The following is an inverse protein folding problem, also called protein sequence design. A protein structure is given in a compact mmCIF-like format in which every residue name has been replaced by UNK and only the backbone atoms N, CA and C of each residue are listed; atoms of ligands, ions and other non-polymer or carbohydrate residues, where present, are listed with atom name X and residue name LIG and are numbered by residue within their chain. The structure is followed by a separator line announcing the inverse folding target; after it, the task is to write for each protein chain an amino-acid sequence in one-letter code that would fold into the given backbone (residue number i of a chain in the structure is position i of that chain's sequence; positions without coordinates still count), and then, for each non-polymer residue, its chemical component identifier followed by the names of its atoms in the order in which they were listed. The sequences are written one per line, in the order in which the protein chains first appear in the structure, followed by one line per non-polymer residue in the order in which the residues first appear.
data_IF_766753273144
#
_entry.id   IF_766753273144
#
_cell.length_a   1.000
_cell.length_b   1.000
_cell.length_c   1.000
_cell.angle_alpha   90.00
_cell.angle_beta   90.00
_cell.angle_gamma   90.00
#
_symmetry.space_group_name_H-M   'P 1'
#
loop_
_entity.id
_entity.type
_entity.pdbx_description
1 polymer ?
#
# COMPACT_ATOMS: atom_id res chain seq x y z
N UNK A 1 88.25 54.51 -63.55
CA UNK A 1 87.72 53.37 -65.10
C UNK A 1 86.76 52.43 -64.94
N UNK A 2 85.84 52.63 -65.80
CA UNK A 2 84.92 51.78 -66.45
C UNK A 2 84.38 50.45 -65.62
N UNK A 3 83.46 50.05 -65.20
CA UNK A 3 82.52 49.02 -65.81
C UNK A 3 81.39 48.72 -65.43
N UNK A 4 80.00 48.92 -66.34
CA UNK A 4 78.69 48.84 -65.68
C UNK A 4 78.17 47.44 -66.54
N UNK A 5 78.07 46.19 -65.44
CA UNK A 5 77.03 45.63 -66.18
C UNK A 5 75.64 45.77 -65.28
N UNK A 6 74.66 45.13 -66.77
CA UNK A 6 73.30 45.30 -65.71
C UNK A 6 72.61 43.99 -65.42
N UNK A 7 72.42 43.43 -63.88
CA UNK A 7 72.06 42.04 -63.90
C UNK A 7 70.36 42.37 -63.80
N UNK A 8 69.68 41.36 -64.27
CA UNK A 8 68.37 40.96 -64.37
C UNK A 8 67.79 40.24 -63.36
N UNK A 9 66.44 40.77 -62.41
CA UNK A 9 65.87 39.50 -61.83
C UNK A 9 65.01 38.21 -62.29
N UNK A 10 66.07 37.35 -61.98
CA UNK A 10 65.36 35.90 -62.26
C UNK A 10 64.96 35.70 -60.39
N UNK A 11 63.28 35.80 -60.53
CA UNK A 11 62.49 35.42 -59.06
C UNK A 11 63.07 33.49 -59.45
N UNK A 12 63.46 33.16 -59.14
CA UNK A 12 64.15 31.61 -58.20
C UNK A 12 63.01 30.86 -57.93
N UNK A 13 61.85 30.72 -58.46
CA UNK A 13 61.25 28.96 -58.35
C UNK A 13 61.45 28.13 -57.96
N UNK A 14 62.54 27.93 -56.68
CA UNK A 14 62.95 26.55 -56.75
C UNK A 14 62.21 25.06 -56.56
N UNK A 15 61.78 24.25 -58.01
CA UNK A 15 61.62 23.06 -58.13
C UNK A 15 61.52 22.18 -56.90
N UNK A 16 62.40 22.19 -55.67
CA UNK A 16 61.87 21.37 -54.61
C UNK A 16 61.35 21.74 -53.28
N UNK A 17 60.42 23.05 -53.94
CA UNK A 17 59.17 23.21 -52.94
C UNK A 17 57.35 22.51 -53.01
N UNK A 18 57.84 21.73 -54.23
CA UNK A 18 56.74 20.67 -54.53
C UNK A 18 56.89 19.46 -54.56
N UNK A 19 58.00 18.70 -53.50
CA UNK A 19 58.07 17.74 -53.20
C UNK A 19 57.82 17.75 -51.34
N UNK A 20 57.78 18.79 -50.73
CA UNK A 20 57.12 18.92 -49.71
C UNK A 20 55.65 18.71 -49.61
N UNK A 21 54.86 18.63 -50.21
CA UNK A 21 53.43 17.75 -50.33
C UNK A 21 53.47 16.75 -50.70
N UNK A 22 54.20 15.81 -50.38
CA UNK A 22 53.50 15.09 -49.87
C UNK A 22 52.48 14.43 -49.03
N UNK A 23 51.46 14.27 -49.24
CA UNK A 23 50.19 14.03 -48.22
C UNK A 23 50.60 12.87 -46.99
N UNK A 24 50.72 13.06 -46.01
CA UNK A 24 50.77 11.75 -45.19
C UNK A 24 49.31 11.06 -45.18
N UNK A 25 49.15 9.94 -45.85
CA UNK A 25 48.14 9.08 -46.09
C UNK A 25 47.64 8.73 -45.18
N UNK A 26 46.26 8.68 -45.24
CA UNK A 26 45.39 7.88 -44.10
C UNK A 26 45.91 7.53 -43.04
N UNK A 27 45.79 8.53 -42.16
CA UNK A 27 45.43 8.12 -40.82
C UNK A 27 43.47 8.23 -40.56
N UNK A 28 43.38 7.37 -41.19
CA UNK A 28 41.67 7.11 -40.91
C UNK A 28 41.44 7.33 -39.15
N UNK A 29 40.27 8.20 -38.72
CA UNK A 29 40.25 8.32 -37.72
C UNK A 29 40.08 7.07 -36.72
N UNK A 30 40.64 6.72 -35.95
CA UNK A 30 40.65 5.35 -35.47
C UNK A 30 39.38 5.66 -34.71
N UNK A 31 38.07 5.51 -34.83
CA UNK A 31 36.66 5.67 -34.26
C UNK A 31 36.61 4.29 -33.15
N UNK A 32 37.25 5.22 -32.33
CA UNK A 32 36.66 4.11 -30.78
C UNK A 32 35.50 4.30 -30.58
N UNK A 33 35.26 2.98 -31.41
CA UNK A 33 34.12 2.59 -30.88
C UNK A 33 33.47 2.61 -29.69
N UNK A 34 32.96 3.96 -29.62
CA UNK A 34 32.55 4.03 -28.20
C UNK A 34 32.21 2.67 -27.84
N UNK A 35 32.32 2.23 -26.47
CA UNK A 35 31.38 1.02 -25.75
C UNK A 35 30.37 1.95 -25.14
N UNK A 36 29.68 2.49 -25.77
CA UNK A 36 28.46 2.82 -25.26
C UNK A 36 27.33 1.94 -25.45
N UNK A 37 27.55 1.09 -26.38
CA UNK A 37 26.56 0.10 -26.35
C UNK A 37 26.58 -0.98 -25.63
N UNK A 38 27.72 -1.65 -25.34
CA UNK A 38 28.21 -2.81 -24.44
C UNK A 38 27.77 -1.63 -22.67
N UNK A 39 28.24 -0.49 -22.63
CA UNK A 39 27.84 -0.01 -21.36
C UNK A 39 26.16 0.25 -21.15
N UNK A 40 25.46 0.25 -22.29
CA UNK A 40 23.91 0.38 -22.23
C UNK A 40 23.14 -0.92 -22.36
N UNK A 41 24.20 -1.82 -22.95
CA UNK A 41 23.40 -3.21 -22.50
C UNK A 41 24.03 -3.73 -21.19
N UNK A 42 24.66 -3.19 -20.80
CA UNK A 42 25.53 -3.77 -19.05
C UNK A 42 24.16 -3.23 -17.72
N UNK A 43 23.71 -1.74 -18.35
CA UNK A 43 23.30 -1.15 -17.61
C UNK A 43 21.52 -1.33 -17.88
N UNK A 44 21.33 -1.50 -18.68
CA UNK A 44 20.04 -2.49 -19.12
C UNK A 44 19.69 -3.95 -18.25
N UNK A 45 20.28 -4.40 -18.23
CA UNK A 45 20.73 -5.60 -17.47
C UNK A 45 20.61 -5.44 -16.20
N UNK A 46 21.35 -4.53 -15.41
CA UNK A 46 21.27 -4.47 -14.17
C UNK A 46 20.58 -3.90 -13.69
N UNK A 47 19.73 -2.55 -14.37
CA UNK A 47 18.69 -1.64 -14.23
C UNK A 47 17.18 -2.75 -14.36
N UNK A 48 16.96 -3.97 -15.45
CA UNK A 48 15.99 -4.36 -15.23
C UNK A 48 16.20 -5.99 -14.23
N UNK A 49 17.32 -6.55 -13.61
CA UNK A 49 17.36 -7.36 -12.60
C UNK A 49 16.85 -6.42 -11.27
N UNK A 50 17.40 -5.07 -10.55
CA UNK A 50 17.51 -5.04 -9.58
C UNK A 50 16.03 -4.47 -9.96
N UNK A 51 15.03 -4.01 -11.08
CA UNK A 51 13.62 -3.93 -10.91
C UNK A 51 12.41 -5.29 -10.94
N UNK A 52 13.52 -5.91 -11.55
CA UNK A 52 12.73 -7.47 -11.21
C UNK A 52 12.97 -8.37 -9.93
N UNK A 53 14.24 -7.59 -9.52
CA UNK A 53 13.96 -8.45 -8.36
C UNK A 53 13.13 -7.73 -6.99
N UNK A 54 12.84 -6.09 -7.07
CA UNK A 54 12.50 -4.66 -6.53
C UNK A 54 11.00 -5.54 -6.63
N UNK A 55 10.23 -5.81 -7.52
CA UNK A 55 8.89 -6.26 -7.92
C UNK A 55 8.76 -7.39 -7.21
N UNK A 56 9.78 -9.11 -7.31
CA UNK A 56 9.95 -9.82 -6.42
C UNK A 56 9.46 -9.37 -5.21
N UNK A 57 10.40 -8.92 -4.12
CA UNK A 57 10.37 -8.54 -3.24
C UNK A 57 9.50 -8.06 -2.62
N UNK A 58 8.40 -6.95 -3.32
CA UNK A 58 8.33 -5.80 -2.57
C UNK A 58 6.48 -6.77 -1.92
N UNK A 59 6.34 -7.58 -2.25
CA UNK A 59 5.05 -7.90 -1.59
C UNK A 59 5.15 -8.75 -0.27
N UNK A 60 6.88 -9.37 0.15
CA UNK A 60 7.32 -9.48 1.55
C UNK A 60 7.59 -8.63 2.21
N UNK A 61 8.35 -7.30 1.41
CA UNK A 61 8.81 -6.31 2.40
C UNK A 61 7.53 -4.97 2.82
N UNK A 62 6.60 -5.03 1.45
CA UNK A 62 5.51 -3.93 1.58
C UNK A 62 4.34 -4.10 3.41
N UNK A 63 4.22 -5.08 3.33
CA UNK A 63 3.46 -5.69 5.25
C UNK A 63 4.44 -4.68 6.79
N UNK A 64 5.64 -5.51 6.38
CA UNK A 64 6.40 -4.73 7.40
C UNK A 64 6.93 -3.13 7.19
N UNK A 65 6.01 -1.83 5.95
CA UNK A 65 6.21 -1.19 5.78
C UNK A 65 4.79 0.00 6.19
N UNK A 66 3.88 -1.28 7.10
CA UNK A 66 2.78 -0.44 7.05
C UNK A 66 2.99 0.17 8.30
N UNK A 67 2.46 1.43 8.54
CA UNK A 67 2.29 2.33 10.00
C UNK A 67 1.76 1.30 11.07
N UNK A 68 0.57 0.82 11.04
CA UNK A 68 0.01 -0.39 11.95
C UNK A 68 -0.01 -1.71 11.30
N UNK A 69 0.48 -2.71 12.21
CA UNK A 69 0.63 -4.16 12.15
C UNK A 69 -0.37 -4.83 13.25
N UNK A 70 -1.67 -4.89 12.70
CA UNK A 70 -2.40 -5.60 13.77
C UNK A 70 -2.32 -7.08 13.13
N UNK A 71 -2.03 -7.83 14.45
CA UNK A 71 -1.92 -9.39 14.76
C UNK A 71 -3.17 -10.06 14.62
N UNK A 72 -2.81 -11.19 13.88
CA UNK A 72 -4.31 -11.97 14.38
C UNK A 72 -4.21 -12.45 15.37
N UNK A 73 -5.47 -11.97 16.30
CA UNK A 73 -5.49 -12.47 17.76
C UNK A 73 -7.42 -12.78 17.67
N UNK A 74 -7.89 -13.94 17.74
CA UNK A 74 -9.47 -13.89 17.75
C UNK A 74 -9.85 -13.55 19.03
N UNK A 75 -10.78 -13.12 18.74
CA UNK A 75 -11.78 -12.66 19.70
C UNK A 75 -12.29 -14.00 20.65
N UNK A 76 -12.70 -13.88 21.88
CA UNK A 76 -12.94 -15.39 22.85
C UNK A 76 -14.73 -15.16 22.44
N UNK A 77 -15.06 -16.49 22.91
CA UNK A 77 -16.43 -16.47 22.82
C UNK A 77 -17.33 -15.32 23.84
N UNK A 78 -16.56 -14.91 24.88
CA UNK A 78 -17.48 -14.14 25.74
C UNK A 78 -17.55 -12.51 24.85
N UNK A 79 -16.06 -12.23 24.20
CA UNK A 79 -16.00 -11.13 23.88
C UNK A 79 -17.33 -11.01 22.18
N UNK A 80 -16.98 -12.03 21.47
CA UNK A 80 -18.63 -12.36 20.79
C UNK A 80 -19.75 -11.67 21.65
N UNK A 81 -20.11 -12.75 22.44
CA UNK A 81 -21.14 -12.35 23.36
C UNK A 81 -21.88 -11.36 23.35
N UNK A 82 -20.07 -10.05 24.52
CA UNK A 82 -20.76 -9.08 24.69
C UNK A 82 -20.57 -8.26 22.96
N UNK A 83 -20.02 -8.14 22.11
CA UNK A 83 -20.64 -7.91 21.05
C UNK A 83 -22.07 -7.69 20.61
N UNK A 84 -22.41 -8.92 20.87
CA UNK A 84 -23.88 -9.52 20.46
C UNK A 84 -25.16 -8.61 21.10
N UNK A 85 -24.43 -8.97 22.48
CA UNK A 85 -25.49 -7.93 24.09
C UNK A 85 -25.64 -6.33 23.42
N UNK A 86 -24.30 -5.75 22.74
CA UNK A 86 -24.17 -4.30 22.22
C UNK A 86 -24.84 -4.05 21.32
N UNK A 87 -24.84 -5.25 20.00
CA UNK A 87 -25.57 -4.86 19.14
C UNK A 87 -27.01 -5.25 19.49
N UNK A 88 -27.67 -5.87 20.38
CA UNK A 88 -28.76 -5.85 20.64
C UNK A 88 -29.48 -5.01 21.39
N UNK A 89 -28.59 -4.21 22.06
CA UNK A 89 -29.45 -2.77 23.08
C UNK A 89 -29.52 -1.67 22.04
N UNK A 90 -29.25 -1.97 20.79
CA UNK A 90 -29.54 -0.91 19.75
C UNK A 90 -30.31 -1.17 18.49
N UNK A 91 -31.56 -1.49 19.65
CA UNK A 91 -33.08 -1.51 19.11
C UNK A 91 -33.50 -0.41 17.68
N UNK A 92 -32.97 0.91 18.02
CA UNK A 92 -33.57 1.68 16.49
C UNK A 92 -31.92 1.88 15.80
N UNK A 93 -31.14 1.03 16.00
CA UNK A 93 -30.26 1.13 14.76
C UNK A 93 -30.40 -0.08 13.43
N UNK A 94 -30.35 0.20 12.18
CA UNK A 94 -30.20 0.06 11.19
C UNK A 94 -29.73 -1.66 11.18
N UNK A 95 -29.62 -2.51 10.14
CA UNK A 95 -28.95 -3.99 10.39
C UNK A 95 -27.90 -4.31 9.81
N UNK A 96 -27.55 -3.11 9.23
CA UNK A 96 -26.11 -3.37 8.14
C UNK A 96 -24.74 -3.00 9.15
N UNK A 97 -24.23 -3.73 9.39
CA UNK A 97 -22.62 -4.06 10.43
C UNK A 97 -21.86 -4.54 9.52
N UNK A 98 -20.55 -3.37 10.03
CA UNK A 98 -19.25 -3.82 9.55
C UNK A 98 -18.36 -4.31 10.48
N UNK A 99 -17.64 -5.33 10.55
CA UNK A 99 -16.16 -5.63 11.47
C UNK A 99 -14.90 -5.17 11.27
N UNK A 100 -14.17 -4.41 11.80
CA UNK A 100 -12.92 -3.50 10.73
C UNK A 100 -12.03 -4.74 11.45
N UNK A 101 -11.34 -5.29 10.65
CA UNK A 101 -10.19 -6.24 10.85
C UNK A 101 -10.85 -7.82 11.39
N UNK A 102 -12.03 -8.15 10.79
CA UNK A 102 -12.14 -9.53 10.60
C UNK A 102 -11.76 -11.03 10.85
N UNK A 103 -10.38 -10.84 10.87
CA UNK A 103 -9.95 -12.00 10.64
C UNK A 103 -10.84 -13.24 10.38
N UNK A 104 -10.67 -14.17 11.06
CA UNK A 104 -11.75 -15.58 11.10
C UNK A 104 -13.28 -15.56 11.04
N UNK A 105 -13.60 -14.08 10.70
CA UNK A 105 -14.89 -13.69 10.20
C UNK A 105 -16.09 -13.94 11.58
N UNK A 106 -15.94 -14.40 13.05
CA UNK A 106 -16.97 -14.95 14.13
C UNK A 106 -17.59 -13.85 14.03
N UNK A 107 -17.20 -12.82 14.21
CA UNK A 107 -18.39 -11.19 14.78
C UNK A 107 -19.37 -11.55 13.59
N UNK A 108 -18.70 -11.14 12.19
CA UNK A 108 -19.77 -11.32 11.03
C UNK A 108 -20.27 -12.35 10.65
N UNK A 109 -20.01 -13.26 10.82
CA UNK A 109 -21.04 -14.24 11.53
C UNK A 109 -21.94 -14.69 12.35
N UNK A 110 -21.57 -14.33 13.31
CA UNK A 110 -22.72 -14.31 14.42
C UNK A 110 -23.46 -13.39 14.35
N UNK A 111 -22.95 -12.05 14.00
CA UNK A 111 -24.11 -11.04 13.59
C UNK A 111 -24.82 -11.47 12.37
N UNK A 112 -24.59 -12.24 11.29
CA UNK A 112 -25.18 -13.18 10.36
C UNK A 112 -26.50 -13.71 10.93
N UNK A 113 -25.73 -14.87 11.67
CA UNK A 113 -26.86 -15.45 12.26
C UNK A 113 -28.15 -14.95 13.34
N UNK A 114 -27.73 -13.48 13.05
CA UNK A 114 -28.49 -12.86 14.27
C UNK A 114 -29.43 -12.16 13.60
N UNK A 115 -29.51 -12.20 11.70
CA UNK A 115 -30.17 -11.15 10.89
C UNK A 115 -29.65 -10.50 10.30
N UNK A 116 -28.24 -9.59 10.84
CA UNK A 116 -27.55 -8.14 10.12
C UNK A 116 -26.74 -8.81 9.12
N UNK A 117 -27.07 -7.69 8.02
CA UNK A 117 -26.34 -7.89 6.69
C UNK A 117 -24.93 -6.92 7.18
N UNK A 118 -24.15 -8.43 7.21
CA UNK A 118 -22.73 -7.78 7.83
C UNK A 118 -21.38 -8.33 6.91
N UNK A 119 -21.06 -7.36 6.82
CA UNK A 119 -19.52 -7.44 6.29
C UNK A 119 -18.37 -7.17 7.09
N UNK A 120 -17.35 -8.03 6.76
CA UNK A 120 -15.98 -8.15 7.32
C UNK A 120 -14.59 -7.56 6.19
N UNK A 121 -14.58 -6.98 6.65
CA UNK A 121 -13.16 -6.32 5.93
C UNK A 121 -11.62 -7.02 6.81
N UNK A 122 -10.84 -7.30 5.95
CA UNK A 122 -9.61 -8.27 6.33
C UNK A 122 -8.52 -7.76 5.46
N UNK A 123 -6.87 -7.46 5.84
CA UNK A 123 -6.31 -7.42 5.22
C UNK A 123 -5.72 -8.65 4.24
N UNK A 124 -5.72 -9.38 5.16
CA UNK A 124 -5.39 -11.18 5.15
C UNK A 124 -5.89 -12.11 4.08
N UNK A 125 -5.49 -12.42 2.73
CA UNK A 125 -5.95 -13.09 2.02
C UNK A 125 -6.45 -14.27 2.04
N UNK A 126 -5.45 -15.15 3.41
CA UNK A 126 -5.86 -16.54 3.86
C UNK A 126 -6.99 -16.16 4.90
N UNK A 127 -7.13 -15.46 5.37
CA UNK A 127 -8.41 -15.35 6.56
C UNK A 127 -9.78 -15.18 5.66
N UNK A 128 -9.57 -13.95 4.78
CA UNK A 128 -10.73 -14.02 3.85
C UNK A 128 -11.38 -14.56 3.28
N UNK A 129 -10.53 -15.84 2.36
CA UNK A 129 -10.75 -17.22 2.18
C UNK A 129 -11.57 -18.03 3.10
N UNK A 130 -10.75 -17.84 4.13
CA UNK A 130 -11.21 -18.82 5.27
C UNK A 130 -12.71 -18.31 5.87
N UNK A 131 -12.86 -17.23 5.89
CA UNK A 131 -14.18 -16.62 6.61
C UNK A 131 -15.02 -16.85 5.43
N UNK A 132 -14.91 -16.71 3.97
CA UNK A 132 -15.81 -16.93 3.11
C UNK A 132 -16.23 -18.92 3.09
N UNK A 133 -15.43 -19.31 3.19
CA UNK A 133 -15.64 -21.07 3.20
C UNK A 133 -16.37 -21.20 4.46
N UNK A 134 -16.12 -20.44 5.62
CA UNK A 134 -17.14 -20.40 6.85
C UNK A 134 -18.32 -20.42 6.84
N UNK A 135 -18.51 -19.30 5.95
CA UNK A 135 -20.29 -18.67 6.09
C UNK A 135 -20.95 -19.30 4.89
N UNK A 136 -19.94 -20.35 3.91
CA UNK A 136 -21.03 -21.15 2.98
C UNK A 136 -21.09 -22.26 3.76
N UNK A 137 -20.23 -22.86 4.65
CA UNK A 137 -20.78 -23.56 5.26
C UNK A 137 -21.64 -23.84 6.28
N UNK A 138 -21.83 -23.01 7.07
CA UNK A 138 -22.55 -22.41 7.51
C UNK A 138 -24.15 -22.01 7.16
N UNK A 139 -24.01 -21.90 5.78
CA UNK A 139 -25.24 -21.47 4.73
C UNK A 139 -25.87 -20.04 5.65
N UNK A 140 -24.71 -18.85 5.57
CA UNK A 140 -25.10 -17.40 6.46
C UNK A 140 -24.77 -16.47 5.05
N UNK A 141 -26.44 -16.71 4.44
CA UNK A 141 -25.79 -15.93 2.82
C UNK A 141 -25.48 -14.55 3.14
N UNK A 142 -26.08 -13.93 4.52
CA UNK A 142 -25.74 -12.12 4.66
C UNK A 142 -24.49 -11.82 5.72
N UNK A 143 -23.59 -12.61 5.37
CA UNK A 143 -22.44 -12.66 5.99
C UNK A 143 -21.27 -12.99 4.87
N UNK A 144 -20.91 -11.41 4.27
CA UNK A 144 -19.82 -10.71 3.25
C UNK A 144 -18.37 -10.93 3.72
N UNK A 145 -17.29 -10.96 2.92
CA UNK A 145 -16.32 -10.89 3.30
C UNK A 145 -15.36 -9.99 1.94
N UNK A 146 -14.15 -9.00 2.72
CA UNK A 146 -13.37 -8.55 1.78
C UNK A 146 -12.39 -8.51 1.93
N UNK A 147 -11.30 -8.76 0.78
CA UNK A 147 -9.90 -7.98 0.99
C UNK A 147 -9.79 -6.56 1.10
N UNK A 148 -9.66 -5.30 2.11
CA UNK A 148 -9.63 -4.62 2.44
C UNK A 148 -9.03 -3.49 3.04
N UNK A 149 -8.04 -2.29 3.26
CA UNK A 149 -7.79 -1.32 3.92
C UNK A 149 -8.54 -1.42 5.00
N UNK A 150 -9.00 -1.51 6.28
CA UNK A 150 -9.98 -0.78 7.06
C UNK A 150 -10.13 0.81 7.15
N UNK A 151 -8.90 1.34 6.67
CA UNK A 151 -9.02 2.89 6.87
C UNK A 151 -9.52 3.67 5.72
N UNK A 152 -9.76 2.90 4.50
CA UNK A 152 -10.19 2.95 3.87
C UNK A 152 -11.58 2.59 2.94
N UNK A 153 -12.08 2.23 3.83
CA UNK A 153 -13.85 1.79 4.13
C UNK A 153 -14.75 3.20 4.02
N UNK A 154 -16.32 2.86 3.37
CA UNK A 154 -16.67 4.42 3.16
C UNK A 154 -18.29 3.97 4.75
N UNK A 155 -17.66 4.26 5.53
CA UNK A 155 -18.55 3.49 6.93
C UNK A 155 -19.99 4.34 6.74
N UNK A 156 -19.97 5.07 5.98
CA UNK A 156 -21.58 5.70 5.67
C UNK A 156 -22.49 4.95 5.26
N UNK A 157 -22.18 3.73 4.95
CA UNK A 157 -23.04 2.22 4.27
C UNK A 157 -23.57 1.60 5.97
N UNK A 158 -23.10 1.59 6.53
CA UNK A 158 -23.17 0.88 8.13
C UNK A 158 -23.70 1.67 9.36
N UNK A 159 -24.43 1.01 9.89
CA UNK A 159 -25.05 1.43 10.87
C UNK A 159 -24.97 1.18 12.12
N UNK A 160 -23.65 -0.35 12.07
CA UNK A 160 -22.92 -1.11 13.65
C UNK A 160 -21.31 -0.99 13.05
N UNK A 161 -20.42 -0.24 13.55
CA UNK A 161 -18.76 -0.76 12.84
C UNK A 161 -18.83 -1.17 14.29
N UNK A 162 -17.86 -2.21 14.32
CA UNK A 162 -17.11 -3.41 15.26
C UNK A 162 -15.83 -3.17 15.18
N UNK A 163 -14.88 -3.08 15.92
CA UNK A 163 -13.49 -2.80 15.90
C UNK A 163 -12.98 -3.86 17.10
N UNK A 164 -11.77 -4.76 16.54
CA UNK A 164 -11.10 -5.07 17.46
C UNK A 164 -9.58 -5.04 16.92
N UNK A 165 -9.08 -3.46 17.88
CA UNK A 165 -8.17 -3.55 17.39
C UNK A 165 -7.05 -3.56 18.37
N UNK A 166 -6.07 -2.39 18.14
CA UNK A 166 -5.05 -2.23 19.40
C UNK A 166 -4.74 -0.69 19.96
N UNK A 167 -4.47 -0.79 20.73
CA UNK A 167 -4.43 0.43 21.84
C UNK A 167 -3.58 1.79 20.58
N UNK A 168 -2.65 1.55 19.82
CA UNK A 168 -1.98 2.53 19.09
C UNK A 168 -2.97 2.97 17.79
N UNK A 169 -3.80 2.12 17.53
CA UNK A 169 -4.44 2.36 15.96
C UNK A 169 -5.90 2.95 16.57
N UNK A 170 -6.50 3.15 17.92
CA UNK A 170 -7.40 3.87 18.33
C UNK A 170 -7.23 5.54 18.56
N UNK A 171 -6.82 6.38 18.26
CA UNK A 171 -6.57 7.65 17.71
C UNK A 171 -6.93 8.23 16.48
N UNK A 172 -6.66 7.18 15.54
CA UNK A 172 -6.37 7.40 13.95
C UNK A 172 -8.16 6.97 13.63
N UNK A 173 -8.26 5.58 14.25
CA UNK A 173 -9.60 5.62 13.77
C UNK A 173 -10.83 6.62 14.88
N UNK A 174 -10.66 6.81 15.47
CA UNK A 174 -11.28 8.13 15.87
C UNK A 174 -11.33 9.09 15.49
N UNK A 175 -10.39 10.18 15.02
CA UNK A 175 -10.57 10.83 14.16
C UNK A 175 -11.02 10.88 12.53
N UNK A 176 -11.08 9.40 12.34
CA UNK A 176 -11.68 8.86 10.55
C UNK A 176 -13.28 8.82 10.77
N UNK A 177 -13.72 8.55 12.34
CA UNK A 177 -15.16 8.48 12.86
C UNK A 177 -15.84 9.64 12.79
N UNK A 178 -14.78 10.72 12.83
CA UNK A 178 -15.47 12.06 13.45
C UNK A 178 -15.68 12.54 12.07
N UNK A 179 -14.60 12.44 11.12
CA UNK A 179 -14.72 13.06 9.81
C UNK A 179 -15.94 12.56 8.68
N UNK A 180 -16.20 10.90 9.26
CA UNK A 180 -16.74 10.08 8.30
C UNK A 180 -18.21 9.88 8.52
N UNK A 181 -18.47 9.57 9.88
CA UNK A 181 -19.90 8.97 10.51
C UNK A 181 -20.84 10.64 10.15
N UNK A 182 -21.94 9.72 10.01
CA UNK A 182 -22.76 11.02 10.00
C UNK A 182 -23.51 10.25 11.49
N UNK A 183 -24.55 11.42 11.57
CA UNK A 183 -25.59 11.44 13.07
C UNK A 183 -26.23 9.69 12.52
N UNK A 184 -26.44 8.62 13.87
CA UNK A 184 -27.12 7.71 13.76
C UNK A 184 -25.93 6.27 13.96
N UNK A 185 -24.99 6.32 13.85
CA UNK A 185 -23.95 4.98 13.42
C UNK A 185 -23.88 4.83 15.30
N UNK A 186 -23.62 3.27 15.30
CA UNK A 186 -23.23 2.82 16.61
C UNK A 186 -21.32 2.05 16.23
N UNK A 187 -20.65 2.94 17.03
CA UNK A 187 -19.27 2.04 17.55
C UNK A 187 -19.03 1.04 18.99
N UNK A 188 -18.65 0.36 18.16
CA UNK A 188 -18.24 -0.85 19.30
C UNK A 188 -17.12 -1.37 19.09
N UNK A 189 -16.43 -0.85 19.68
CA UNK A 189 -14.97 -0.77 20.20
C UNK A 189 -14.31 -2.02 21.50
N UNK A 190 -13.94 -2.98 20.96
CA UNK A 190 -13.39 -4.48 21.75
C UNK A 190 -12.44 -4.37 22.72
N UNK A 191 -11.89 -4.24 23.39
CA UNK A 191 -10.83 -4.12 24.30
C UNK A 191 -10.25 -2.90 24.44
N UNK A 192 -10.09 -2.19 23.77
CA UNK A 192 -9.78 -0.91 23.11
C UNK A 192 -10.33 0.23 23.31
N UNK A 193 -10.76 1.05 24.56
CA UNK A 193 -11.36 2.36 24.06
C UNK A 193 -10.98 3.67 22.92
N UNK A 194 -12.14 4.43 22.05
CA UNK A 194 -11.83 5.32 21.99
C UNK A 194 -10.91 6.85 22.42
N UNK A 195 -10.12 7.32 22.46
CA UNK A 195 -9.11 7.66 23.71
C UNK A 195 -9.85 8.93 24.00
N UNK A 196 -10.51 9.84 23.57
CA UNK A 196 -11.06 11.18 23.60
C UNK A 196 -13.33 10.86 23.72
N UNK A 197 -13.44 9.99 23.09
CA UNK A 197 -15.04 9.90 22.92
C UNK A 197 -15.09 9.13 24.13
N UNK A 198 -16.37 9.86 25.05
CA UNK A 198 -16.98 9.11 26.07
C UNK A 198 -17.79 8.14 25.53
N UNK A 199 -17.85 6.88 26.05
CA UNK A 199 -19.04 5.90 25.67
C UNK A 199 -20.13 5.69 25.92
N UNK A 200 -21.34 5.69 25.59
CA UNK A 200 -22.64 5.37 26.29
C UNK A 200 -23.24 4.55 27.00
N UNK A 201 -22.29 3.12 26.93
CA UNK A 201 -22.29 2.28 27.74
C UNK A 201 -21.25 1.33 27.42
N UNK A 202 -21.06 0.51 28.38
CA UNK A 202 -19.97 -0.63 28.07
C UNK A 202 -20.95 -1.78 28.70
N UNK A 203 -19.91 -2.57 28.42
CA UNK A 203 -20.75 -4.12 27.67
C UNK A 203 -19.41 -5.05 28.44
N UNK A 204 -19.47 -5.88 29.29
CA UNK A 204 -18.26 -6.89 30.27
C UNK A 204 -17.41 -6.51 30.57
N UNK A 205 -16.12 -7.19 31.16
CA UNK A 205 -15.56 -6.59 32.41
C UNK A 205 -13.83 -7.08 31.41
N UNK A 206 -12.79 -6.14 31.70
CA UNK A 206 -11.54 -6.75 31.21
C UNK A 206 -11.28 -6.94 30.39
N UNK A 207 -10.13 -7.78 30.03
CA UNK A 207 -10.08 -7.79 28.39
C UNK A 207 -10.85 -8.57 27.65
N UNK A 208 -12.16 -8.72 27.80
CA UNK A 208 -13.40 -8.92 26.92
C UNK A 208 -14.40 -7.69 26.90
N UNK A 209 -14.00 -6.74 27.56
CA UNK A 209 -14.88 -5.13 27.26
C UNK A 209 -15.01 -4.84 26.01
N UNK A 210 -16.12 -4.17 25.97
CA UNK A 210 -16.59 -3.56 24.64
C UNK A 210 -17.13 -2.42 25.16
N UNK A 211 -16.96 -1.24 24.81
CA UNK A 211 -16.77 0.33 24.91
C UNK A 211 -17.95 0.47 23.18
N UNK A 212 -19.03 1.47 23.89
CA UNK A 212 -20.06 1.87 22.91
C UNK A 212 -20.18 3.02 22.80
N UNK A 213 -20.59 3.78 21.55
CA UNK A 213 -20.54 4.83 21.26
C UNK A 213 -21.62 5.41 20.35
N UNK A 214 -22.06 6.43 20.38
CA UNK A 214 -23.10 6.39 19.54
C UNK A 214 -22.95 7.71 18.97
N UNK A 215 -23.30 7.59 17.48
CA UNK A 215 -22.85 9.24 16.43
C UNK A 215 -24.10 9.74 16.45
#
# INVERSE_FOLDING_TARGET
MENKNTGKPDCGCDPYLLSLIETPQGQQPIAKKSNRSTGLILASITGGAAIALSVVCFPFVSPALRRVVLPYAPASTQQVENVMKALSNSSNKGKRLIDLGSGDGRIVLAAGQRGFQSHGVELNTVLVLYSKLAAWRQRIKNATFSRQDLFKVDYTKYNNIVIFGVEEMMPELEALFEKSLTSSSQIIACRFPLPNWKPSYVVGEGIDTVWVYEV
#
